data_IF_392573603723
#
_entry.id   IF_392573603723
#
_cell.length_a   1.000
_cell.length_b   1.000
_cell.length_c   1.000
_cell.angle_alpha   90.00
_cell.angle_beta   90.00
_cell.angle_gamma   90.00
#
_symmetry.space_group_name_H-M   'P 1'
#
loop_
_entity.id
_entity.type
_entity.pdbx_description
1 polymer ?
#
# COMPACT_ATOMS: atom_id res chain seq x y z
N UNK A 1 108.64 97.39 -21.45
CA UNK A 1 107.55 96.04 -22.33
C UNK A 1 106.86 95.30 -21.69
N UNK A 2 105.76 95.29 -22.28
CA UNK A 2 104.54 94.52 -22.06
C UNK A 2 103.41 94.40 -21.07
N UNK A 3 102.51 95.10 -20.83
CA UNK A 3 101.05 95.21 -21.04
C UNK A 3 100.14 93.30 -21.13
N UNK A 4 99.50 93.31 -20.34
CA UNK A 4 98.05 93.38 -20.89
C UNK A 4 97.22 93.03 -19.53
N UNK A 5 96.01 93.50 -19.81
CA UNK A 5 94.79 93.40 -19.91
C UNK A 5 93.93 92.59 -18.81
N UNK A 6 92.86 93.40 -17.92
CA UNK A 6 91.34 92.71 -17.84
C UNK A 6 90.86 93.32 -16.44
N UNK A 7 89.56 93.96 -16.44
CA UNK A 7 88.57 94.28 -17.16
C UNK A 7 87.66 94.81 -15.64
N UNK A 8 87.05 96.08 -16.02
CA UNK A 8 86.29 96.63 -15.11
C UNK A 8 85.22 95.68 -15.05
N UNK A 9 84.24 95.78 -13.76
CA UNK A 9 82.76 95.38 -13.71
C UNK A 9 82.43 95.77 -12.11
N UNK A 10 81.73 97.30 -12.53
CA UNK A 10 80.99 97.84 -11.66
C UNK A 10 79.59 96.68 -11.52
N UNK A 11 79.15 96.06 -10.11
CA UNK A 11 77.87 95.56 -10.18
C UNK A 11 76.93 96.00 -9.53
N UNK A 12 76.37 97.10 -10.18
CA UNK A 12 75.06 97.66 -9.49
C UNK A 12 73.81 96.47 -8.71
N UNK A 13 73.56 96.89 -7.97
CA UNK A 13 72.36 96.43 -6.77
C UNK A 13 71.49 95.78 -8.28
N UNK A 14 71.49 94.81 -8.16
CA UNK A 14 69.87 93.49 -8.44
C UNK A 14 69.16 93.40 -7.20
N UNK A 15 67.94 94.01 -7.17
CA UNK A 15 66.76 93.61 -5.98
C UNK A 15 66.61 92.09 -6.18
N UNK A 16 66.97 91.61 -4.95
CA UNK A 16 66.61 90.46 -4.32
C UNK A 16 64.97 89.93 -4.07
N UNK A 17 64.53 89.22 -5.57
CA UNK A 17 63.46 89.27 -5.62
C UNK A 17 62.97 88.48 -4.77
N UNK A 18 62.50 88.53 -3.30
CA UNK A 18 61.81 87.41 -2.35
C UNK A 18 61.16 86.53 -2.55
N UNK A 19 59.95 86.86 -3.98
CA UNK A 19 59.28 86.40 -4.39
C UNK A 19 59.66 85.42 -5.04
N UNK A 20 60.80 85.03 -5.88
CA UNK A 20 61.81 84.43 -6.10
C UNK A 20 61.95 83.30 -4.83
N UNK A 21 62.16 83.58 -4.37
CA UNK A 21 62.62 82.59 -2.92
C UNK A 21 61.34 82.06 -2.07
N UNK A 22 60.67 82.52 -2.11
CA UNK A 22 59.65 81.85 -1.81
C UNK A 22 58.40 80.72 -2.48
N UNK A 23 58.84 81.00 -3.62
CA UNK A 23 58.27 80.04 -5.03
C UNK A 23 58.97 79.02 -4.88
N UNK A 24 59.99 79.36 -4.57
CA UNK A 24 61.26 77.82 -4.95
C UNK A 24 61.33 77.30 -3.69
N UNK A 25 60.92 78.06 -2.04
CA UNK A 25 60.72 76.97 -0.64
C UNK A 25 59.25 76.44 -0.49
N UNK A 26 58.00 77.37 -1.47
CA UNK A 26 56.71 76.79 -1.80
C UNK A 26 56.82 75.57 -3.06
N UNK A 27 57.74 75.18 -3.74
CA UNK A 27 57.99 74.57 -4.43
C UNK A 27 58.49 73.40 -3.94
N UNK A 28 59.53 73.38 -3.20
CA UNK A 28 60.12 72.19 -2.46
C UNK A 28 59.43 71.62 -1.38
N UNK A 29 58.50 72.54 -0.57
CA UNK A 29 57.59 71.97 0.11
C UNK A 29 56.15 71.02 -0.10
N UNK A 30 56.02 71.55 -1.51
CA UNK A 30 55.01 70.91 -2.58
C UNK A 30 55.83 69.43 -2.66
N UNK A 31 57.24 69.83 -2.82
CA UNK A 31 57.51 68.19 -2.91
C UNK A 31 57.79 67.21 -1.91
N UNK A 32 58.26 67.96 -1.00
CA UNK A 32 57.96 66.78 0.42
C UNK A 32 56.91 67.10 1.33
N UNK A 33 55.86 67.27 0.53
CA UNK A 33 54.45 67.03 1.19
C UNK A 33 54.24 65.36 0.48
N UNK A 34 53.95 64.23 1.40
CA UNK A 34 54.06 63.26 0.94
C UNK A 34 52.70 62.77 0.50
N UNK A 35 52.20 63.02 -0.85
CA UNK A 35 50.96 63.02 -1.41
C UNK A 35 49.77 61.39 -0.58
N UNK A 36 49.02 61.92 0.12
CA UNK A 36 48.38 60.85 0.05
C UNK A 36 47.63 60.05 -1.29
N UNK A 37 48.44 58.86 -1.83
CA UNK A 37 47.96 58.39 -2.90
C UNK A 37 46.57 57.62 -2.25
N UNK A 38 45.43 58.31 -2.67
CA UNK A 38 44.26 56.93 -2.54
C UNK A 38 44.10 56.08 -3.15
N UNK A 39 43.51 55.63 -2.33
CA UNK A 39 43.45 53.95 -2.95
C UNK A 39 42.97 53.43 -4.42
N UNK A 40 44.42 53.06 -5.06
CA UNK A 40 43.75 52.64 -6.26
C UNK A 40 42.78 52.11 -6.87
N UNK A 41 41.67 52.77 -7.54
CA UNK A 41 40.32 52.57 -7.63
C UNK A 41 40.81 52.19 -9.04
N UNK A 42 40.73 50.40 -9.33
CA UNK A 42 40.77 49.85 -10.56
C UNK A 42 39.24 50.01 -11.52
N UNK A 43 39.21 50.34 -12.22
CA UNK A 43 38.20 50.32 -13.95
C UNK A 43 38.08 49.28 -14.15
N UNK A 44 37.72 48.14 -13.94
CA UNK A 44 38.20 46.94 -14.01
C UNK A 44 35.99 46.79 -14.57
N UNK A 45 35.47 46.36 -15.26
CA UNK A 45 34.47 45.84 -15.94
C UNK A 45 33.76 45.03 -14.41
N UNK A 46 32.88 45.60 -13.67
CA UNK A 46 32.63 44.49 -12.72
C UNK A 46 31.66 43.77 -13.10
N UNK A 47 31.71 42.49 -12.53
CA UNK A 47 30.71 41.34 -13.42
C UNK A 47 29.43 41.82 -12.98
N UNK A 48 29.18 42.27 -12.44
CA UNK A 48 27.55 42.55 -11.85
C UNK A 48 27.78 44.32 -11.86
N UNK A 49 27.21 44.97 -12.95
CA UNK A 49 26.77 46.47 -13.20
C UNK A 49 25.08 46.26 -12.83
N UNK A 50 24.61 46.56 -12.31
CA UNK A 50 22.95 47.14 -12.25
C UNK A 50 22.60 48.35 -11.56
N UNK A 51 22.27 48.88 -12.37
CA UNK A 51 21.47 50.37 -11.96
C UNK A 51 20.42 50.64 -10.71
N UNK A 52 20.06 49.07 -10.48
CA UNK A 52 18.77 49.35 -9.64
C UNK A 52 19.34 48.22 -8.31
N UNK A 53 20.85 48.82 -7.52
CA UNK A 53 21.32 48.34 -6.49
C UNK A 53 20.65 49.60 -5.35
N UNK A 54 19.55 49.00 -4.40
CA UNK A 54 19.05 49.99 -3.34
C UNK A 54 20.44 49.34 -2.39
N UNK A 55 20.94 50.26 -2.09
CA UNK A 55 21.87 49.98 -1.03
C UNK A 55 21.60 51.51 -0.16
N UNK A 56 22.06 50.67 1.45
CA UNK A 56 21.64 51.47 2.47
C UNK A 56 23.06 52.12 2.77
N UNK A 57 23.50 53.04 3.14
CA UNK A 57 25.10 53.17 3.95
C UNK A 57 24.20 53.05 5.38
N UNK A 58 24.57 52.22 5.95
CA UNK A 58 24.88 51.88 7.58
C UNK A 58 26.19 51.72 8.19
N UNK A 59 26.78 52.64 8.71
CA UNK A 59 27.88 52.43 9.48
C UNK A 59 29.11 52.46 8.75
N UNK A 60 29.15 53.06 8.16
CA UNK A 60 30.19 53.33 6.51
C UNK A 60 30.32 51.85 5.53
N UNK A 61 29.41 50.83 5.86
CA UNK A 61 29.29 49.72 4.47
C UNK A 61 28.21 49.95 3.73
N UNK A 62 28.20 49.74 2.32
CA UNK A 62 26.82 49.82 1.55
C UNK A 62 26.08 48.12 1.46
N UNK A 63 25.26 48.11 2.48
CA UNK A 63 24.21 47.04 2.52
C UNK A 63 23.53 46.81 1.59
N UNK A 64 23.45 45.75 0.83
CA UNK A 64 22.13 45.71 -0.47
C UNK A 64 21.22 45.00 0.33
N UNK A 65 20.09 46.09 0.04
CA UNK A 65 18.93 45.48 0.44
C UNK A 65 18.48 43.94 -0.24
N UNK A 66 18.52 42.68 0.61
CA UNK A 66 17.79 41.86 -0.07
C UNK A 66 16.53 41.47 -0.17
N UNK A 67 16.03 41.42 -1.90
CA UNK A 67 14.91 40.59 -1.83
C UNK A 67 14.06 40.36 -0.57
N UNK A 68 14.54 38.92 0.59
CA UNK A 68 14.38 38.51 1.66
C UNK A 68 13.23 40.15 2.39
N UNK A 69 14.25 40.60 2.60
CA UNK A 69 13.84 42.35 3.68
C UNK A 69 12.28 42.87 2.50
N UNK A 70 12.75 42.97 1.48
CA UNK A 70 11.36 43.79 0.91
C UNK A 70 10.21 43.11 0.93
N UNK A 71 10.41 41.43 1.12
CA UNK A 71 9.16 40.47 1.41
C UNK A 71 9.05 40.36 2.72
N UNK A 72 9.19 41.25 3.68
CA UNK A 72 8.84 41.20 5.09
C UNK A 72 8.00 42.21 5.27
N UNK A 73 7.99 43.44 4.34
CA UNK A 73 6.90 44.22 4.59
C UNK A 73 5.87 44.18 3.76
N UNK A 74 5.88 43.05 2.50
CA UNK A 74 4.97 42.85 1.83
C UNK A 74 3.63 41.78 2.64
N UNK A 75 4.52 41.32 3.94
CA UNK A 75 3.43 40.42 4.91
C UNK A 75 2.75 41.17 5.86
N UNK A 76 2.50 42.50 6.24
CA UNK A 76 1.81 43.21 7.02
C UNK A 76 0.78 43.47 6.43
N UNK A 77 0.00 43.23 4.79
CA UNK A 77 -1.10 43.31 4.19
C UNK A 77 -1.10 41.41 3.67
N UNK A 78 -2.47 41.35 3.89
CA UNK A 78 -2.93 39.96 4.18
C UNK A 78 -2.90 39.79 2.08
N UNK A 79 -3.42 40.90 1.67
CA UNK A 79 -3.92 40.36 0.37
C UNK A 79 -1.99 40.35 -0.42
N UNK A 80 -1.24 40.33 -0.10
CA UNK A 80 0.02 40.54 -0.45
C UNK A 80 0.66 39.12 -0.03
N UNK A 81 0.35 38.73 1.26
CA UNK A 81 0.87 37.37 1.55
C UNK A 81 1.27 36.31 0.49
N UNK A 82 0.51 35.99 -0.38
CA UNK A 82 0.81 34.93 -1.39
C UNK A 82 2.11 35.55 -2.53
N UNK A 83 2.30 36.35 -2.17
CA UNK A 83 3.81 37.32 -3.21
C UNK A 83 4.46 36.46 -2.06
N UNK A 84 4.81 37.01 -1.17
CA UNK A 84 6.13 36.36 0.06
C UNK A 84 6.02 34.90 0.12
N UNK A 85 5.14 34.38 0.08
CA UNK A 85 5.07 33.20 -0.16
C UNK A 85 5.60 32.14 -1.46
N UNK A 86 5.15 32.70 -2.55
CA UNK A 86 5.90 32.76 -3.89
C UNK A 86 6.90 32.57 -3.62
N UNK A 87 7.55 34.54 -3.59
CA UNK A 87 8.89 34.46 -3.24
C UNK A 87 9.95 33.55 -2.65
N UNK A 88 9.85 33.08 -1.05
CA UNK A 88 10.20 31.86 -0.14
C UNK A 88 10.16 30.56 -0.96
N UNK A 89 9.14 30.39 -1.46
CA UNK A 89 9.29 29.02 -2.46
C UNK A 89 10.21 28.76 -3.86
N UNK A 90 10.30 30.09 -4.50
CA UNK A 90 11.15 30.31 -5.27
C UNK A 90 12.66 30.01 -4.82
N UNK A 91 12.79 30.50 -3.59
CA UNK A 91 14.41 31.00 -3.20
C UNK A 91 14.30 29.60 -2.51
N UNK A 92 13.69 28.84 -2.11
CA UNK A 92 14.06 27.65 -1.81
C UNK A 92 14.07 26.75 -2.78
N UNK A 93 13.89 26.67 -4.30
CA UNK A 93 13.58 26.03 -5.68
C UNK A 93 14.81 26.32 -5.98
N UNK A 94 15.56 27.42 -6.37
CA UNK A 94 16.41 28.35 -6.51
C UNK A 94 17.76 27.72 -6.41
N UNK A 95 17.83 26.80 -6.66
CA UNK A 95 20.00 26.00 -6.56
C UNK A 95 20.04 26.31 -7.72
N UNK A 96 20.80 27.45 -8.09
CA UNK A 96 21.69 27.51 -8.81
C UNK A 96 22.55 26.35 -9.07
N UNK A 97 22.73 25.69 -10.03
CA UNK A 97 23.68 24.12 -10.80
C UNK A 97 24.86 25.02 -10.33
N UNK A 98 25.74 24.08 -9.59
CA UNK A 98 27.00 24.53 -9.84
C UNK A 98 27.40 24.56 -11.11
N UNK A 99 28.95 25.16 -11.85
CA UNK A 99 29.27 25.20 -13.08
C UNK A 99 29.86 23.79 -13.15
N UNK A 100 30.02 23.38 -14.38
CA UNK A 100 30.52 21.55 -14.75
C UNK A 100 31.63 22.16 -14.44
N UNK A 101 32.40 20.91 -14.06
CA UNK A 101 33.71 21.20 -13.94
C UNK A 101 34.49 20.72 -15.57
N UNK A 102 35.88 21.05 -15.63
CA UNK A 102 36.76 20.48 -16.61
C UNK A 102 36.07 19.22 -16.84
N UNK A 103 36.38 18.63 -18.02
CA UNK A 103 36.14 17.54 -18.34
C UNK A 103 37.50 16.20 -17.66
N UNK A 104 38.64 16.57 -17.23
CA UNK A 104 39.45 15.61 -16.94
C UNK A 104 39.11 15.55 -15.41
N UNK A 105 38.56 16.10 -14.61
CA UNK A 105 38.29 16.33 -13.82
C UNK A 105 37.03 15.23 -13.56
N UNK A 106 35.73 15.99 -14.35
CA UNK A 106 34.99 15.52 -14.40
C UNK A 106 35.29 13.77 -14.97
N UNK A 107 35.78 13.30 -15.33
CA UNK A 107 36.17 11.83 -15.66
C UNK A 107 36.84 10.88 -14.77
N UNK A 108 37.89 12.06 -14.07
CA UNK A 108 38.51 11.27 -12.86
C UNK A 108 37.30 10.77 -12.25
N UNK A 109 36.36 12.27 -11.84
CA UNK A 109 35.09 11.71 -10.92
C UNK A 109 34.31 10.47 -11.61
N UNK A 110 34.02 10.54 -12.49
CA UNK A 110 33.04 9.38 -13.14
C UNK A 110 34.18 7.53 -12.97
N UNK A 111 34.97 7.96 -13.20
CA UNK A 111 35.77 6.49 -12.80
C UNK A 111 36.20 6.11 -11.67
N UNK A 112 36.05 7.22 -10.37
CA UNK A 112 36.40 7.08 -9.36
C UNK A 112 34.72 6.44 -8.70
N UNK A 113 33.71 6.95 -9.19
CA UNK A 113 32.20 6.42 -9.03
C UNK A 113 31.97 4.83 -9.99
N UNK A 114 32.44 5.15 -11.35
CA UNK A 114 32.57 3.18 -11.65
C UNK A 114 33.41 2.22 -11.12
N UNK A 115 34.36 2.48 -10.41
CA UNK A 115 35.09 1.44 -9.94
C UNK A 115 34.54 1.59 -8.42
N UNK A 116 34.08 2.29 -7.67
CA UNK A 116 33.29 2.09 -6.53
C UNK A 116 32.07 0.97 -6.82
N UNK A 117 31.48 1.35 -8.35
CA UNK A 117 30.13 0.03 -8.64
C UNK A 117 30.67 -0.88 -8.49
N UNK A 118 31.66 -1.14 -9.84
CA UNK A 118 32.27 -2.16 -9.97
C UNK A 118 32.77 -3.23 -8.92
N UNK A 119 33.40 -2.18 -7.67
CA UNK A 119 34.02 -3.11 -6.67
C UNK A 119 32.82 -3.87 -5.77
N UNK A 120 31.58 -3.21 -5.50
CA UNK A 120 30.93 -3.42 -5.23
C UNK A 120 30.31 -4.66 -5.56
N UNK A 121 30.08 -4.85 -7.18
CA UNK A 121 29.79 -5.96 -7.87
C UNK A 121 30.62 -7.25 -7.99
N UNK A 122 31.65 -6.91 -7.73
CA UNK A 122 32.49 -8.19 -7.62
C UNK A 122 32.87 -8.43 -6.15
N UNK A 123 32.66 -7.77 -5.12
CA UNK A 123 32.36 -7.96 -3.66
C UNK A 123 31.39 -9.28 -3.48
N UNK A 124 30.58 -8.79 -4.19
CA UNK A 124 28.71 -10.40 -4.33
C UNK A 124 29.81 -11.50 -4.32
N UNK A 125 31.01 -11.81 -4.81
CA UNK A 125 31.75 -12.44 -5.92
C UNK A 125 32.87 -13.25 -4.49
N UNK A 126 33.06 -13.01 -3.57
CA UNK A 126 33.90 -12.81 -2.64
C UNK A 126 33.53 -14.17 -2.09
N UNK A 127 32.51 -14.26 -1.91
CA UNK A 127 31.56 -15.79 -0.61
C UNK A 127 32.27 -16.93 -1.52
N UNK A 128 32.15 -16.67 -3.03
CA UNK A 128 31.84 -17.98 -3.63
C UNK A 128 33.26 -18.34 -3.92
N UNK A 129 34.34 -16.99 -4.17
CA UNK A 129 35.65 -17.55 -4.57
C UNK A 129 36.26 -18.19 -3.24
N UNK A 130 36.00 -17.27 -2.03
CA UNK A 130 36.69 -17.54 -0.58
C UNK A 130 36.43 -19.02 -0.72
N UNK A 131 35.19 -19.69 -0.82
CA UNK A 131 34.42 -21.27 -0.65
C UNK A 131 35.26 -21.78 -1.39
N UNK A 132 35.34 -21.34 -2.67
CA UNK A 132 36.46 -22.37 -3.46
C UNK A 132 37.47 -22.72 -3.19
N UNK A 133 38.32 -21.40 -2.79
CA UNK A 133 39.56 -20.93 -2.35
C UNK A 133 40.10 -22.34 -0.86
N UNK A 134 38.85 -22.02 0.04
CA UNK A 134 38.97 -22.84 1.14
C UNK A 134 38.58 -24.84 0.73
N UNK A 135 37.95 -25.05 -0.09
CA UNK A 135 37.39 -26.51 -0.80
C UNK A 135 39.12 -27.36 -0.55
N UNK A 136 38.60 -28.10 0.22
CA UNK A 136 40.04 -29.37 -0.05
C UNK A 136 40.21 -29.98 -1.20
N UNK A 137 39.29 -29.92 -2.28
CA UNK A 137 39.14 -30.80 -3.42
C UNK A 137 37.96 -29.65 -4.24
N UNK A 138 38.62 -29.72 -5.72
CA UNK A 138 37.36 -28.90 -6.46
C UNK A 138 38.07 -29.34 -7.33
N UNK A 139 36.24 -30.45 -7.94
CA UNK A 139 35.72 -30.70 -9.26
C UNK A 139 35.67 -30.05 -10.32
N UNK A 140 35.92 -30.51 -11.44
CA UNK A 140 35.67 -29.01 -12.84
C UNK A 140 34.90 -30.66 -13.77
N UNK A 141 34.04 -30.56 -14.60
CA UNK A 141 33.53 -28.92 -14.95
C UNK A 141 32.18 -28.92 -13.26
N UNK A 142 32.42 -27.59 -13.23
CA UNK A 142 30.96 -26.98 -12.07
C UNK A 142 30.06 -27.52 -12.21
N UNK A 143 29.49 -28.19 -11.67
CA UNK A 143 28.14 -28.09 -11.56
C UNK A 143 27.00 -27.55 -11.79
N UNK A 144 27.09 -26.99 -12.74
CA UNK A 144 25.61 -25.62 -13.01
C UNK A 144 23.97 -26.69 -13.02
N UNK A 145 23.57 -25.91 -12.11
CA UNK A 145 22.14 -25.92 -11.66
C UNK A 145 21.83 -25.43 -13.10
N UNK A 146 21.86 -26.26 -14.04
CA UNK A 146 20.54 -26.55 -15.41
C UNK A 146 19.56 -27.76 -14.58
N UNK A 147 18.79 -27.00 -13.76
CA UNK A 147 17.87 -28.25 -12.87
C UNK A 147 17.08 -28.37 -14.18
N UNK A 148 17.14 -29.10 -14.69
CA UNK A 148 16.53 -29.86 -15.59
C UNK A 148 15.20 -30.99 -14.80
N UNK A 149 14.86 -29.79 -14.37
CA UNK A 149 13.27 -30.08 -14.15
C UNK A 149 12.26 -30.85 -14.66
N UNK A 150 12.47 -32.64 -14.59
CA UNK A 150 11.80 -33.31 -15.39
C UNK A 150 10.17 -32.78 -14.96
N UNK A 151 9.68 -31.98 -15.71
CA UNK A 151 8.06 -32.00 -15.09
C UNK A 151 7.79 -32.85 -16.04
N UNK A 152 6.97 -33.63 -15.55
CA UNK A 152 5.91 -34.88 -15.78
C UNK A 152 5.34 -34.95 -17.45
N UNK A 153 5.74 -33.77 -17.98
CA UNK A 153 5.71 -33.47 -19.87
C UNK A 153 6.91 -34.82 -20.35
N UNK A 154 8.01 -35.39 -19.83
CA UNK A 154 8.19 -36.37 -20.24
C UNK A 154 7.06 -37.45 -20.66
N UNK A 155 6.25 -37.57 -19.82
CA UNK A 155 4.55 -38.27 -20.43
C UNK A 155 4.39 -37.76 -21.38
N UNK A 156 4.49 -36.35 -21.93
CA UNK A 156 3.81 -36.08 -23.39
C UNK A 156 4.46 -36.54 -24.48
N UNK A 157 6.40 -36.90 -23.89
CA UNK A 157 7.02 -37.25 -24.84
C UNK A 157 6.94 -39.07 -25.55
N UNK A 158 5.87 -39.56 -24.23
CA UNK A 158 5.34 -40.64 -24.53
C UNK A 158 4.02 -41.09 -25.58
N UNK A 159 3.60 -40.00 -26.13
CA UNK A 159 2.63 -39.30 -26.73
C UNK A 159 3.03 -40.20 -28.19
N UNK A 160 3.17 -41.71 -28.48
CA UNK A 160 3.04 -42.50 -29.76
C UNK A 160 1.87 -41.87 -30.60
N UNK A 161 1.31 -42.43 -31.67
CA UNK A 161 -0.15 -42.33 -31.97
C UNK A 161 -1.18 -42.93 -31.30
N UNK A 162 -1.99 -42.21 -30.51
CA UNK A 162 -2.86 -43.16 -30.58
C UNK A 162 -3.49 -43.84 -30.74
N UNK A 163 -3.71 -45.03 -30.38
CA UNK A 163 -4.14 -46.07 -30.77
C UNK A 163 -6.19 -46.16 -31.04
N UNK A 164 -6.51 -46.88 -32.08
CA UNK A 164 -7.50 -46.55 -32.46
C UNK A 164 -8.84 -46.86 -30.88
N UNK A 165 -8.16 -47.74 -30.12
CA UNK A 165 -9.02 -47.78 -29.17
C UNK A 165 -8.67 -46.58 -28.26
N UNK A 166 -7.66 -45.92 -28.16
CA UNK A 166 -7.57 -44.62 -27.46
C UNK A 166 -8.20 -43.35 -28.19
N UNK A 167 -8.50 -43.55 -29.44
CA UNK A 167 -9.27 -42.80 -29.84
C UNK A 167 -10.62 -42.35 -29.49
N UNK A 168 -11.27 -43.93 -29.60
CA UNK A 168 -12.35 -44.28 -29.06
C UNK A 168 -12.81 -43.80 -27.57
N UNK A 169 -11.89 -44.22 -26.76
CA UNK A 169 -11.93 -43.89 -25.34
C UNK A 169 -11.93 -42.48 -25.51
N UNK A 170 -11.02 -41.87 -26.28
CA UNK A 170 -10.95 -40.14 -25.95
C UNK A 170 -12.04 -39.52 -26.14
N UNK A 171 -12.99 -40.17 -27.44
CA UNK A 171 -14.23 -39.62 -28.19
C UNK A 171 -15.66 -39.60 -26.80
N UNK A 172 -15.59 -40.82 -26.51
CA UNK A 172 -16.30 -41.80 -25.08
C UNK A 172 -16.50 -40.57 -24.03
N UNK A 173 -15.02 -40.36 -23.48
CA UNK A 173 -14.51 -39.69 -22.76
C UNK A 173 -14.89 -38.23 -23.05
N UNK A 174 -15.02 -37.47 -24.23
CA UNK A 174 -15.46 -36.28 -24.51
C UNK A 174 -16.96 -35.75 -24.50
N UNK A 175 -17.50 -37.00 -24.82
CA UNK A 175 -19.05 -37.11 -24.85
C UNK A 175 -19.34 -36.91 -23.51
N UNK A 176 -20.32 -35.95 -23.51
CA UNK A 176 -20.69 -35.42 -22.02
C UNK A 176 -21.71 -36.70 -21.19
N UNK A 177 -20.85 -37.49 -20.62
CA UNK A 177 -22.41 -38.69 -20.26
C UNK A 177 -23.33 -37.55 -19.46
N UNK A 178 -24.59 -37.89 -19.70
CA UNK A 178 -25.58 -37.51 -19.29
C UNK A 178 -26.27 -37.92 -17.61
N UNK A 179 -24.94 -37.57 -16.66
CA UNK A 179 -25.13 -37.48 -15.10
C UNK A 179 -25.18 -35.97 -14.92
N UNK A 180 -26.81 -35.70 -14.26
CA UNK A 180 -26.99 -34.16 -13.88
C UNK A 180 -25.68 -33.91 -13.09
N UNK A 181 -25.18 -32.26 -13.45
CA UNK A 181 -24.18 -31.60 -12.41
C UNK A 181 -24.86 -31.59 -10.93
N UNK A 182 -24.26 -31.81 -10.17
CA UNK A 182 -24.18 -31.16 -8.40
C UNK A 182 -25.37 -30.80 -7.66
N UNK A 183 -26.00 -31.51 -6.95
CA UNK A 183 -25.98 -31.27 -5.98
C UNK A 183 -26.74 -32.32 -4.95
N UNK A 184 -26.08 -33.39 -5.17
CA UNK A 184 -27.04 -34.29 -4.49
C UNK A 184 -25.60 -35.75 -4.29
N UNK A 185 -24.73 -35.59 -4.05
CA UNK A 185 -23.21 -36.44 -4.38
C UNK A 185 -23.30 -36.53 -2.30
N UNK A 186 -24.02 -36.62 -1.66
CA UNK A 186 -24.47 -37.22 -0.35
C UNK A 186 -25.09 -38.68 -0.09
N UNK A 187 -26.22 -38.01 -0.47
CA UNK A 187 -27.80 -39.35 -0.20
C UNK A 187 -27.45 -40.50 -0.96
N UNK A 188 -27.63 -40.99 -2.49
CA UNK A 188 -27.67 -41.42 -3.37
C UNK A 188 -26.00 -42.11 -3.82
N UNK A 189 -25.82 -42.84 -3.40
CA UNK A 189 -24.86 -44.01 -3.95
C UNK A 189 -25.08 -45.78 -2.82
N UNK A 190 -26.13 -46.13 -2.87
CA UNK A 190 -26.68 -46.84 -2.92
C UNK A 190 -27.01 -48.27 -3.67
N UNK A 191 -27.35 -47.91 -5.10
CA UNK A 191 -27.55 -47.95 -6.44
C UNK A 191 -26.28 -48.51 -7.20
N UNK A 192 -25.27 -48.18 -7.41
CA UNK A 192 -24.13 -48.39 -7.62
C UNK A 192 -23.39 -49.62 -7.52
N UNK A 193 -24.22 -50.10 -5.83
CA UNK A 193 -23.78 -51.76 -5.56
C UNK A 193 -24.80 -52.76 -6.70
N UNK A 194 -25.27 -52.47 -7.64
CA UNK A 194 -26.10 -52.81 -8.88
C UNK A 194 -24.88 -52.53 -10.36
N UNK A 195 -23.60 -52.94 -9.98
CA UNK A 195 -23.04 -52.92 -11.07
C UNK A 195 -23.48 -54.32 -11.66
N UNK A 196 -24.03 -54.39 -12.79
CA UNK A 196 -24.59 -55.45 -13.64
C UNK A 196 -23.36 -56.84 -13.18
N UNK A 197 -24.75 -57.73 -12.90
CA UNK A 197 -23.39 -59.17 -12.40
C UNK A 197 -22.84 -59.65 -13.80
N UNK A 198 -21.98 -59.47 -14.52
CA UNK A 198 -21.08 -59.63 -15.27
C UNK A 198 -20.14 -60.85 -15.11
N UNK A 199 -20.01 -61.61 -15.16
CA UNK A 199 -18.79 -62.55 -14.86
C UNK A 199 -18.05 -62.14 -15.35
N UNK A 200 -17.08 -61.82 -14.41
CA UNK A 200 -15.45 -61.11 -14.56
C UNK A 200 -14.82 -62.06 -14.53
N UNK A 201 -13.90 -62.15 -15.47
CA UNK A 201 -12.45 -62.48 -15.76
C UNK A 201 -11.66 -62.77 -14.34
N UNK A 202 -10.81 -63.99 -14.43
CA UNK A 202 -10.06 -63.94 -13.02
C UNK A 202 -9.15 -62.71 -13.25
N UNK A 203 -8.82 -62.12 -14.39
CA UNK A 203 -7.47 -61.30 -14.11
C UNK A 203 -8.28 -59.63 -13.84
N UNK A 204 -9.64 -59.53 -14.46
CA UNK A 204 -10.87 -58.12 -14.11
C UNK A 204 -10.70 -57.98 -12.55
N UNK A 205 -10.43 -59.56 -12.17
CA UNK A 205 -10.94 -59.58 -10.55
C UNK A 205 -9.50 -58.98 -10.10
N UNK A 206 -8.14 -59.45 -10.53
CA UNK A 206 -7.09 -58.78 -9.99
C UNK A 206 -6.84 -57.74 -9.97
N UNK A 207 -7.03 -57.11 -11.06
CA UNK A 207 -7.13 -55.95 -11.82
C UNK A 207 -7.50 -55.10 -10.64
N UNK A 208 -8.92 -55.37 -10.47
CA UNK A 208 -9.87 -54.42 -10.09
C UNK A 208 -9.45 -54.35 -8.25
N UNK A 209 -9.28 -55.44 -7.66
CA UNK A 209 -8.43 -55.60 -6.31
C UNK A 209 -6.96 -54.96 -6.25
N UNK A 210 -6.28 -55.00 -7.12
CA UNK A 210 -5.18 -53.89 -7.26
C UNK A 210 -5.30 -52.36 -7.40
N UNK A 211 -6.92 -51.85 -7.92
CA UNK A 211 -7.06 -50.51 -8.48
C UNK A 211 -7.56 -50.11 -6.61
N UNK A 212 -8.62 -51.00 -6.41
CA UNK A 212 -9.21 -50.55 -5.09
C UNK A 212 -7.76 -50.74 -3.55
N UNK A 213 -6.97 -51.66 -3.62
CA UNK A 213 -5.87 -51.27 -2.62
C UNK A 213 -5.37 -50.22 -2.92
N UNK A 214 -4.71 -49.70 -4.26
CA UNK A 214 -4.07 -48.40 -4.29
C UNK A 214 -5.18 -47.30 -3.85
N UNK A 215 -6.44 -47.30 -4.58
CA UNK A 215 -7.26 -46.26 -4.00
C UNK A 215 -6.90 -45.88 -2.33
N UNK A 216 -7.22 -47.40 -2.18
CA UNK A 216 -7.77 -47.18 -0.21
C UNK A 216 -6.23 -46.59 0.55
N UNK A 217 -5.04 -47.11 -0.30
CA UNK A 217 -3.81 -47.02 0.16
C UNK A 217 -4.02 -45.13 -0.15
N UNK A 218 -3.91 -44.62 -1.20
CA UNK A 218 -4.22 -42.95 -1.50
C UNK A 218 -5.18 -42.37 -0.60
N UNK A 219 -6.27 -42.74 -0.29
CA UNK A 219 -7.26 -42.64 0.62
C UNK A 219 -7.06 -42.18 2.16
N UNK A 220 -6.07 -43.02 2.54
CA UNK A 220 -5.02 -43.72 3.75
C UNK A 220 -4.22 -42.41 3.71
N UNK A 221 -3.14 -41.95 2.80
CA UNK A 221 -2.55 -41.44 2.92
C UNK A 221 -2.76 -39.29 3.00
N UNK A 222 -4.11 -39.50 2.38
CA UNK A 222 -5.06 -37.98 2.45
C UNK A 222 -5.42 -38.03 3.73
N UNK A 223 -5.79 -38.96 4.65
CA UNK A 223 -6.55 -39.05 6.06
C UNK A 223 -5.02 -38.60 6.86
N UNK A 224 -4.10 -39.27 6.68
CA UNK A 224 -3.01 -39.01 7.65
C UNK A 224 -2.32 -37.59 7.63
N UNK A 225 -2.18 -37.31 6.20
CA UNK A 225 -1.44 -36.26 6.10
C UNK A 225 -2.47 -35.10 6.60
N UNK A 226 -4.18 -34.86 6.87
CA UNK A 226 -5.10 -34.22 7.33
C UNK A 226 -4.80 -34.37 8.74
N UNK A 227 -4.87 -35.35 9.42
CA UNK A 227 -4.50 -35.82 10.60
C UNK A 227 -3.23 -34.98 11.21
N UNK A 228 -1.88 -35.25 10.35
CA UNK A 228 -1.26 -34.34 10.68
C UNK A 228 -1.32 -33.03 10.59
N UNK A 229 -1.99 -32.34 9.77
CA UNK A 229 -2.45 -30.96 9.36
C UNK A 229 -3.39 -30.54 10.58
N UNK A 230 -4.16 -30.79 11.11
CA UNK A 230 -4.84 -30.66 12.41
C UNK A 230 -4.20 -30.88 13.80
N UNK A 231 -3.75 -31.86 13.82
CA UNK A 231 -2.12 -31.68 14.71
C UNK A 231 -1.28 -30.97 15.32
N UNK A 232 -1.29 -29.42 14.00
CA UNK A 232 -0.24 -28.63 13.98
C UNK A 232 -0.76 -27.17 15.03
N UNK A 233 -0.35 -27.29 15.70
CA UNK A 233 -0.91 -26.27 16.68
C UNK A 233 -0.45 -24.95 16.56
N UNK A 234 0.64 -25.00 15.66
CA UNK A 234 1.17 -23.28 15.39
C UNK A 234 0.50 -22.33 15.08
N UNK A 235 0.22 -21.07 15.50
CA UNK A 235 -0.84 -20.23 15.28
C UNK A 235 -0.04 -19.35 13.76
N UNK A 236 1.05 -19.48 13.44
CA UNK A 236 1.52 -19.07 12.48
C UNK A 236 1.26 -20.12 10.90
N UNK A 237 1.01 -21.24 11.29
CA UNK A 237 0.45 -22.29 10.63
C UNK A 237 -0.77 -22.02 10.30
N UNK A 238 -1.90 -22.01 10.98
CA UNK A 238 -2.77 -21.86 10.61
C UNK A 238 -3.84 -20.61 10.02
N UNK A 239 -2.38 -19.49 10.69
CA UNK A 239 -3.05 -17.89 9.63
C UNK A 239 -2.59 -18.43 8.12
N UNK A 240 -1.51 -18.89 7.86
CA UNK A 240 -0.91 -19.02 6.58
C UNK A 240 -2.20 -20.03 5.38
N UNK A 241 -2.65 -20.47 6.24
CA UNK A 241 -3.28 -21.74 6.17
C UNK A 241 -5.05 -20.86 5.26
N UNK A 242 -5.33 -19.95 6.49
CA UNK A 242 -6.70 -19.58 6.78
C UNK A 242 -6.53 -18.52 5.43
N UNK A 243 -5.34 -18.04 5.10
CA UNK A 243 -4.92 -16.85 4.37
C UNK A 243 -5.04 -17.51 2.80
N UNK A 244 -4.25 -19.21 2.84
CA UNK A 244 -4.31 -19.56 1.78
C UNK A 244 -5.59 -20.08 0.88
N UNK A 245 -6.46 -20.77 1.57
CA UNK A 245 -7.66 -21.26 1.44
C UNK A 245 -8.77 -19.86 1.47
N UNK A 246 -8.81 -18.66 1.71
CA UNK A 246 -9.35 -17.34 1.02
C UNK A 246 -8.81 -17.11 0.10
N UNK A 247 -7.37 -16.90 -0.28
CA UNK A 247 -6.95 -16.31 -1.90
C UNK A 247 -7.18 -17.98 -2.78
N UNK A 248 -7.38 -19.19 -2.50
CA UNK A 248 -7.84 -20.07 -3.18
C UNK A 248 -9.34 -19.90 -3.52
N UNK A 249 -9.92 -19.18 -2.54
CA UNK A 249 -11.84 -19.27 -3.27
C UNK A 249 -11.59 -17.83 -3.32
N UNK A 250 -10.98 -16.82 -3.39
CA UNK A 250 -10.67 -15.83 -4.31
C UNK A 250 -10.57 -16.00 -5.84
N UNK A 251 -9.64 -16.83 -6.27
CA UNK A 251 -9.00 -17.23 -7.59
C UNK A 251 -10.05 -18.50 -8.40
N UNK A 252 -10.73 -18.85 -7.27
CA UNK A 252 -11.46 -19.85 -8.12
C UNK A 252 -13.06 -19.38 -8.15
N UNK A 253 -13.28 -17.49 -7.59
CA UNK A 253 -14.23 -17.22 -7.90
C UNK A 253 -13.59 -16.08 -9.02
N UNK A 254 -12.97 -15.30 -9.22
CA UNK A 254 -12.20 -14.87 -10.55
C UNK A 254 -12.40 -15.90 -11.83
N UNK A 255 -11.70 -16.78 -11.63
CA UNK A 255 -11.46 -17.96 -12.61
C UNK A 255 -13.29 -18.12 -13.01
N UNK A 256 -13.62 -18.49 -12.07
CA UNK A 256 -15.71 -18.25 -12.65
C UNK A 256 -16.24 -17.18 -13.33
N UNK A 257 -16.10 -15.98 -12.54
CA UNK A 257 -16.32 -14.77 -13.42
C UNK A 257 -15.38 -14.76 -14.42
N UNK A 258 -14.58 -15.10 -15.04
CA UNK A 258 -14.06 -15.30 -16.52
C UNK A 258 -14.66 -16.29 -17.55
N UNK A 259 -14.73 -17.90 -16.85
CA UNK A 259 -15.28 -18.81 -17.56
C UNK A 259 -17.40 -18.44 -17.62
N UNK A 260 -18.17 -18.42 -16.27
CA UNK A 260 -18.95 -18.48 -16.39
C UNK A 260 -19.63 -17.50 -15.27
N UNK A 261 -20.31 -16.26 -15.64
CA UNK A 261 -20.37 -15.26 -14.83
C UNK A 261 -21.70 -15.38 -14.51
N UNK A 262 -22.54 -16.20 -15.14
CA UNK A 262 -23.76 -17.08 -13.95
C UNK A 262 -23.50 -17.68 -12.86
N UNK A 263 -22.51 -19.01 -13.36
CA UNK A 263 -21.96 -19.77 -11.82
C UNK A 263 -21.44 -18.97 -10.98
N UNK A 264 -20.22 -17.95 -10.95
CA UNK A 264 -20.58 -16.86 -10.16
C UNK A 264 -21.30 -16.25 -9.23
N UNK A 265 -22.28 -15.58 -10.39
CA UNK A 265 -23.77 -14.99 -9.18
C UNK A 265 -24.52 -16.19 -8.33
N UNK A 266 -24.58 -17.41 -8.74
CA UNK A 266 -25.00 -18.38 -8.11
C UNK A 266 -24.09 -18.69 -6.94
N UNK A 267 -22.87 -19.03 -6.93
CA UNK A 267 -21.61 -19.02 -5.74
C UNK A 267 -22.01 -17.74 -4.65
N UNK A 268 -22.45 -16.43 -5.40
CA UNK A 268 -22.03 -15.50 -4.41
C UNK A 268 -23.67 -15.77 -3.54
N UNK A 269 -24.93 -15.83 -4.71
CA UNK A 269 -26.16 -16.09 -4.04
C UNK A 269 -26.00 -16.93 -2.96
N UNK A 270 -26.03 -17.99 -2.52
CA UNK A 270 -25.51 -19.50 -1.94
C UNK A 270 -24.40 -18.89 -0.68
N UNK A 271 -23.55 -17.66 -1.01
CA UNK A 271 -22.71 -16.88 -0.02
C UNK A 271 -24.16 -16.02 1.07
N UNK A 272 -24.72 -15.41 -0.01
CA UNK A 272 -26.33 -14.83 0.83
C UNK A 272 -27.28 -15.59 1.45
N UNK A 273 -27.32 -16.38 0.62
CA UNK A 273 -27.99 -17.42 1.24
C UNK A 273 -27.78 -18.07 2.34
N UNK A 274 -26.68 -18.79 2.69
CA UNK A 274 -25.96 -19.32 4.07
C UNK A 274 -26.47 -17.84 5.27
N UNK A 275 -25.72 -16.80 4.78
CA UNK A 275 -25.74 -15.45 5.53
C UNK A 275 -27.34 -15.05 5.67
N UNK A 276 -28.56 -14.72 5.05
CA UNK A 276 -29.44 -14.96 5.37
C UNK A 276 -30.28 -16.18 5.79
N UNK A 277 -29.85 -17.38 5.88
CA UNK A 277 -30.31 -18.63 6.69
C UNK A 277 -29.80 -18.73 8.36
N UNK A 278 -28.84 -17.85 8.48
CA UNK A 278 -27.88 -17.78 9.54
C UNK A 278 -28.48 -16.58 10.59
N UNK A 279 -29.08 -15.59 9.46
CA UNK A 279 -29.61 -14.46 10.46
C UNK A 279 -31.01 -15.10 10.91
N UNK A 280 -31.89 -15.95 9.89
CA UNK A 280 -33.08 -16.26 9.98
C UNK A 280 -33.22 -17.46 11.36
N UNK A 281 -32.26 -18.33 10.88
CA UNK A 281 -32.25 -18.93 12.23
C UNK A 281 -31.46 -18.98 13.71
N UNK A 282 -31.32 -17.15 13.73
CA UNK A 282 -30.46 -16.59 14.97
C UNK A 282 -29.45 -17.28 15.72
N UNK A 283 -28.66 -17.94 14.85
CA UNK A 283 -28.19 -19.21 15.29
C UNK A 283 -26.67 -18.70 16.24
N UNK A 284 -26.25 -17.75 15.62
CA UNK A 284 -25.59 -16.99 16.03
C UNK A 284 -25.20 -15.48 16.90
N UNK A 285 -26.59 -15.75 17.23
CA UNK A 285 -26.86 -14.49 17.99
C UNK A 285 -26.78 -14.60 19.50
N UNK A 286 -26.70 -13.47 20.31
CA UNK A 286 -26.55 -14.07 22.07
C UNK A 286 -27.93 -14.79 22.88
N UNK A 287 -28.87 -15.11 21.62
CA UNK A 287 -30.10 -14.87 22.45
C UNK A 287 -30.65 -16.11 23.16
N UNK A 288 -29.69 -17.18 22.50
CA UNK A 288 -29.96 -19.03 23.02
C UNK A 288 -29.62 -18.53 24.09
N UNK A 289 -30.17 -19.98 24.99
CA UNK A 289 -29.53 -20.19 26.76
C UNK A 289 -28.15 -20.42 26.95
N UNK A 290 -27.70 -21.43 26.01
CA UNK A 290 -26.21 -21.46 25.67
C UNK A 290 -25.20 -20.13 25.66
N UNK A 291 -25.94 -19.11 24.97
CA UNK A 291 -25.22 -17.59 24.71
C UNK A 291 -25.29 -16.98 26.30
N UNK A 292 -26.76 -17.36 26.81
CA UNK A 292 -26.76 -16.60 27.77
C UNK A 292 -26.06 -17.05 29.18
N UNK A 293 -25.88 -18.21 29.19
CA UNK A 293 -25.11 -19.35 30.16
C UNK A 293 -23.71 -18.61 29.75
N UNK A 294 -23.39 -18.75 28.87
CA UNK A 294 -21.57 -17.98 28.60
C UNK A 294 -21.25 -16.89 29.01
N UNK A 295 -22.83 -15.81 28.75
CA UNK A 295 -22.33 -14.19 29.44
C UNK A 295 -22.38 -14.89 30.94
N UNK A 296 -22.83 -15.44 31.42
CA UNK A 296 -23.00 -14.94 33.13
C UNK A 296 -21.32 -15.73 33.34
N UNK A 297 -20.89 -16.85 32.57
CA UNK A 297 -19.67 -17.83 32.94
C UNK A 297 -18.16 -17.00 32.64
N UNK A 298 -18.99 -15.81 31.58
CA UNK A 298 -17.73 -14.90 30.93
C UNK A 298 -16.74 -14.15 31.52
N UNK A 299 -17.96 -13.94 33.17
CA UNK A 299 -17.40 -12.71 34.25
C UNK A 299 -16.27 -13.61 34.93
N UNK A 300 -16.17 -14.89 34.78
CA UNK A 300 -15.41 -15.63 35.53
C UNK A 300 -14.19 -16.10 34.59
N UNK A 301 -14.65 -16.94 33.97
CA UNK A 301 -14.12 -17.59 33.09
C UNK A 301 -13.54 -16.92 31.59
N UNK A 302 -12.17 -17.21 31.46
CA UNK A 302 -11.23 -16.72 30.15
C UNK A 302 -11.85 -16.87 29.08
N UNK A 303 -12.06 -18.22 29.06
CA UNK A 303 -12.65 -19.36 28.17
C UNK A 303 -13.98 -18.75 27.14
N UNK A 304 -14.36 -19.11 28.15
CA UNK A 304 -16.02 -18.23 28.40
C UNK A 304 -15.84 -17.04 27.41
N UNK A 305 -15.37 -16.14 27.86
CA UNK A 305 -15.00 -14.94 27.41
C UNK A 305 -14.86 -14.19 26.00
N UNK A 306 -14.06 -15.47 25.64
CA UNK A 306 -12.92 -16.00 24.36
C UNK A 306 -14.23 -16.20 23.68
N UNK A 307 -14.97 -17.47 24.17
CA UNK A 307 -15.59 -18.36 23.02
C UNK A 307 -17.04 -17.34 22.89
N UNK A 308 -17.55 -16.35 23.79
CA UNK A 308 -18.56 -15.53 23.28
C UNK A 308 -18.04 -14.09 22.44
N UNK A 309 -16.84 -13.60 22.70
CA UNK A 309 -16.28 -12.72 21.78
C UNK A 309 -16.27 -13.59 19.85
N UNK A 310 -15.95 -14.36 20.02
CA UNK A 310 -16.07 -15.20 18.88
C UNK A 310 -17.52 -14.97 18.06
N UNK A 311 -18.32 -15.56 19.21
CA UNK A 311 -19.60 -15.36 18.67
C UNK A 311 -20.47 -14.21 17.89
N UNK A 312 -19.84 -13.38 19.10
CA UNK A 312 -20.09 -11.99 18.80
C UNK A 312 -19.68 -10.94 17.43
N UNK A 313 -18.00 -11.65 17.42
CA UNK A 313 -17.38 -11.33 15.77
C UNK A 313 -17.83 -12.54 14.92
N UNK A 314 -18.04 -13.27 14.95
CA UNK A 314 -19.04 -14.11 13.66
C UNK A 314 -20.43 -13.32 13.06
N UNK A 315 -21.19 -13.33 14.69
CA UNK A 315 -22.53 -12.47 14.18
C UNK A 315 -22.04 -10.63 13.73
N UNK A 316 -21.67 -10.15 14.13
CA UNK A 316 -20.64 -9.39 13.11
C UNK A 316 -20.40 -8.93 11.98
N UNK A 317 -19.38 -10.61 11.79
CA UNK A 317 -19.05 -10.90 10.10
C UNK A 317 -20.58 -11.11 9.49
N UNK A 318 -21.07 -11.13 9.42
CA UNK A 318 -22.64 -12.24 9.18
C UNK A 318 -23.50 -10.91 8.97
N UNK A 319 -23.43 -9.59 9.74
CA UNK A 319 -24.96 -9.24 10.13
C UNK A 319 -24.31 -7.74 9.64
N UNK A 320 -22.85 -7.13 9.16
CA UNK A 320 -21.97 -6.33 8.69
C UNK A 320 -22.92 -6.40 7.40
N UNK A 321 -23.92 -5.45 6.67
CA UNK A 321 -23.85 -5.21 5.82
C UNK A 321 -22.69 -4.59 4.91
N UNK A 322 -21.89 -4.51 3.75
CA UNK A 322 -21.49 -3.49 2.88
C UNK A 322 -22.50 -2.66 2.47
N UNK A 323 -22.63 -1.38 3.68
CA UNK A 323 -23.19 -0.39 3.98
C UNK A 323 -22.70 0.64 4.13
N UNK A 324 -21.61 1.48 4.09
CA UNK A 324 -21.43 3.09 3.98
C UNK A 324 -21.03 3.65 2.88
N UNK A 325 -22.19 4.20 2.46
CA UNK A 325 -22.47 5.57 2.35
C UNK A 325 -23.28 6.18 1.80
N UNK A 326 -24.46 6.83 2.28
CA UNK A 326 -25.39 8.15 2.11
C UNK A 326 -25.44 8.79 3.63
N UNK A 327 -25.23 9.75 3.52
CA UNK A 327 -25.43 11.07 4.06
C UNK A 327 -27.22 10.98 5.10
N UNK A 328 -27.57 11.49 6.15
CA UNK A 328 -26.89 12.72 6.94
C UNK A 328 -27.59 13.05 8.26
N UNK A 329 -27.30 13.55 8.91
CA UNK A 329 -27.67 14.12 10.27
C UNK A 329 -29.01 14.12 11.02
N UNK A 330 -29.38 14.34 11.90
CA UNK A 330 -30.06 14.57 12.32
C UNK A 330 -30.69 12.61 13.26
N UNK A 331 -30.47 12.86 14.71
CA UNK A 331 -31.78 13.31 15.63
C UNK A 331 -30.70 12.88 17.20
N UNK A 332 -30.71 13.82 18.05
CA UNK A 332 -30.51 13.75 19.79
C UNK A 332 -31.50 13.03 20.49
N UNK A 333 -32.00 11.83 20.89
CA UNK A 333 -32.36 12.31 22.29
C UNK A 333 -32.27 10.68 23.27
N UNK A 334 -32.21 11.34 24.41
CA UNK A 334 -31.37 10.47 25.02
C UNK A 334 -31.94 8.92 25.97
N UNK A 335 -31.38 7.72 26.03
CA UNK A 335 -31.82 7.20 27.32
C UNK A 335 -30.75 6.73 27.71
N UNK A 336 -30.44 7.17 29.16
CA UNK A 336 -29.47 6.96 30.62
C UNK A 336 -30.20 5.68 30.89
N UNK A 337 -28.84 4.83 30.62
CA UNK A 337 -28.78 3.61 31.81
C UNK A 337 -27.36 3.77 32.40
N UNK A 338 -27.75 4.12 33.88
CA UNK A 338 -25.86 4.20 34.41
C UNK A 338 -24.83 2.63 34.15
N UNK A 339 -24.05 3.17 33.81
CA UNK A 339 -22.93 2.11 34.33
C UNK A 339 -21.85 2.56 34.94
N UNK A 340 -21.16 2.17 36.15
CA UNK A 340 -20.08 2.81 36.72
C UNK A 340 -18.95 3.29 35.74
N UNK A 341 -18.40 4.17 35.64
CA UNK A 341 -17.38 4.36 34.79
C UNK A 341 -15.82 3.91 35.64
N UNK A 342 -15.26 3.32 35.07
CA UNK A 342 -13.79 2.83 35.65
C UNK A 342 -12.95 3.03 34.33
N UNK A 343 -12.35 4.07 34.19
CA UNK A 343 -11.39 4.74 33.09
C UNK A 343 -10.42 4.11 32.83
N UNK A 344 -9.91 3.30 31.87
CA UNK A 344 -9.22 3.38 30.78
C UNK A 344 -8.57 3.82 29.87
N UNK A 345 -7.81 5.32 29.85
CA UNK A 345 -7.53 5.99 28.49
C UNK A 345 -7.38 4.96 27.13
N UNK A 346 -8.04 5.13 26.32
CA UNK A 346 -7.23 4.91 24.94
C UNK A 346 -6.27 5.69 24.31
N UNK A 347 -5.25 6.07 24.85
CA UNK A 347 -4.37 6.58 23.76
C UNK A 347 -4.17 6.27 22.41
N UNK A 348 -4.13 6.95 22.07
CA UNK A 348 -4.17 7.34 20.32
C UNK A 348 -3.19 6.13 19.61
N UNK A 349 -3.23 6.30 18.44
CA UNK A 349 -2.45 5.64 17.89
C UNK A 349 -1.05 5.64 17.59
N UNK A 350 -0.01 4.93 17.98
CA UNK A 350 1.32 4.65 17.85
C UNK A 350 1.78 3.83 16.62
N UNK A 351 2.20 4.92 15.87
CA UNK A 351 2.98 5.04 14.49
C UNK A 351 3.72 3.59 14.63
N UNK A 352 4.69 3.00 15.37
CA UNK A 352 5.65 1.72 15.66
C UNK A 352 4.81 0.30 15.99
N UNK A 353 3.15 0.59 15.83
CA UNK A 353 3.27 -0.76 16.33
C UNK A 353 3.13 -1.86 15.15
N UNK A 354 3.78 -2.82 15.24
CA UNK A 354 4.15 -4.15 14.24
C UNK A 354 2.33 -4.75 14.20
N UNK A 355 1.67 -4.45 15.24
CA UNK A 355 0.48 -5.95 15.08
C UNK A 355 -0.77 -5.36 14.59
N UNK A 356 -0.82 -3.87 14.12
CA UNK A 356 -1.47 -3.43 13.33
C UNK A 356 -1.38 -3.45 11.79
N UNK A 357 -1.95 -4.46 11.35
CA UNK A 357 -2.04 -5.20 9.95
C UNK A 357 -2.37 -3.80 9.12
N UNK A 358 -1.00 -3.02 8.33
CA UNK A 358 -1.03 -1.91 7.33
C UNK A 358 -1.58 -2.64 6.44
N UNK A 359 -2.97 -2.45 5.96
CA UNK A 359 -3.97 -2.86 4.65
C UNK A 359 -2.49 -2.15 3.43
N UNK A 360 -2.17 -2.60 2.49
CA UNK A 360 -1.03 -2.24 1.66
C UNK A 360 -1.87 -1.48 1.01
N UNK A 361 -1.18 -0.23 0.85
CA UNK A 361 -1.08 0.96 -0.10
C UNK A 361 -2.01 0.72 -1.35
N UNK A 362 -1.76 -0.01 -1.98
CA UNK A 362 -2.15 -0.76 -3.38
C UNK A 362 -3.54 -1.22 -3.23
N UNK A 363 -3.65 -2.19 -2.07
CA UNK A 363 -5.68 -2.88 -1.99
C UNK A 363 -6.18 -1.47 -1.60
N UNK A 364 -5.56 -0.43 -0.67
CA UNK A 364 -6.45 0.94 -0.42
C UNK A 364 -6.67 1.81 -1.86
N UNK A 365 -5.80 2.03 -2.58
CA UNK A 365 -5.58 2.48 -3.81
C UNK A 365 -6.51 2.12 -4.40
N UNK A 366 -6.42 0.70 -5.00
CA UNK A 366 -7.14 -0.05 -5.76
C UNK A 366 -8.84 0.08 -5.45
N UNK A 367 -9.23 -0.12 -4.21
CA UNK A 367 -10.29 -0.30 -4.27
C UNK A 367 -11.07 1.14 -4.13
N UNK A 368 -10.47 2.32 -3.38
CA UNK A 368 -10.69 3.43 -4.01
C UNK A 368 -10.77 3.88 -5.82
N UNK A 369 -10.00 3.39 -6.50
CA UNK A 369 -9.95 3.63 -7.89
C UNK A 369 -10.85 2.89 -8.05
N UNK A 370 -11.06 1.68 -7.63
CA UNK A 370 -12.82 0.81 -8.15
C UNK A 370 -13.86 1.92 -8.04
N UNK A 371 -13.67 2.15 -7.12
CA UNK A 371 -15.42 2.92 -6.22
C UNK A 371 -15.49 3.56 -6.94
N UNK A 372 -14.24 5.04 -7.61
CA UNK A 372 -14.46 5.90 -8.53
C UNK A 372 -15.02 5.86 -9.76
N UNK A 373 -14.08 4.70 -10.14
CA UNK A 373 -14.93 3.94 -11.58
C UNK A 373 -16.46 3.81 -11.46
N UNK A 374 -16.95 2.83 -10.79
CA UNK A 374 -18.25 2.51 -10.75
C UNK A 374 -18.93 4.02 -10.09
N UNK A 375 -19.04 5.11 -9.72
CA UNK A 375 -19.15 5.82 -9.38
C UNK A 375 -19.89 7.19 -9.97
N UNK A 376 -18.64 7.21 -11.26
CA UNK A 376 -18.60 7.73 -12.67
C UNK A 376 -19.50 7.11 -13.44
N UNK A 377 -19.28 5.55 -13.22
CA UNK A 377 -20.65 4.60 -14.13
C UNK A 377 -21.72 4.78 -14.09
N UNK A 378 -22.00 4.69 -13.03
CA UNK A 378 -23.66 5.20 -12.09
C UNK A 378 -23.90 6.16 -12.81
N UNK A 379 -22.96 7.61 -12.49
CA UNK A 379 -23.47 9.15 -13.06
C UNK A 379 -23.57 9.22 -14.81
N UNK A 380 -22.79 7.95 -15.15
CA UNK A 380 -23.18 7.62 -16.88
C UNK A 380 -24.08 7.41 -17.55
N UNK A 381 -24.53 6.30 -16.15
CA UNK A 381 -25.48 5.45 -16.34
C UNK A 381 -26.99 6.23 -16.12
N UNK A 382 -26.85 7.32 -15.02
CA UNK A 382 -28.15 8.21 -14.85
C UNK A 382 -28.22 9.24 -15.75
N UNK A 383 -26.91 9.78 -16.39
CA UNK A 383 -26.80 10.89 -17.20
C UNK A 383 -27.87 9.72 -18.87
N UNK A 384 -27.72 8.94 -19.12
CA UNK A 384 -28.12 7.81 -19.89
C UNK A 384 -29.41 7.17 -19.85
N UNK A 385 -30.27 7.49 -18.63
CA UNK A 385 -31.17 7.12 -17.95
C UNK A 385 -32.17 8.44 -17.68
N UNK A 386 -31.57 9.67 -18.11
CA UNK A 386 -32.66 10.77 -17.86
C UNK A 386 -33.11 11.19 -19.60
N UNK A 387 -34.21 10.11 -19.50
CA UNK A 387 -35.08 10.75 -20.69
C UNK A 387 -36.39 9.68 -20.52
N UNK A 388 -37.53 9.96 -19.83
CA UNK A 388 -38.44 9.02 -20.18
C UNK A 388 -39.37 8.38 -19.26
N UNK A 389 -40.24 8.89 -18.45
CA UNK A 389 -41.73 8.67 -18.04
C UNK A 389 -41.53 7.74 -16.63
N UNK A 390 -42.23 8.55 -15.63
CA UNK A 390 -42.24 8.00 -14.08
C UNK A 390 -43.62 7.05 -14.07
N UNK A 391 -43.18 6.29 -12.63
CA UNK A 391 -44.05 5.63 -11.87
C UNK A 391 -44.44 6.21 -10.77
N UNK A 392 -45.59 6.07 -10.35
CA UNK A 392 -46.12 7.44 -8.50
C UNK A 392 -45.80 5.98 -7.93
N UNK A 393 -44.57 7.08 -6.36
CA UNK A 393 -44.70 6.17 -5.22
C UNK A 393 -45.75 6.88 -4.95
N UNK A 394 -47.02 6.41 -4.56
CA UNK A 394 -47.76 6.85 -3.67
C UNK A 394 -47.72 6.73 -2.27
N UNK A 395 -47.33 7.89 -1.63
CA UNK A 395 -47.10 7.64 0.42
C UNK A 395 -48.69 7.62 0.90
N UNK A 396 -48.61 6.75 1.86
CA UNK A 396 -49.78 6.90 2.43
C UNK A 396 -49.67 7.17 4.01
N UNK A 397 -50.51 8.24 4.21
CA UNK A 397 -50.27 8.75 5.48
C UNK A 397 -50.70 8.35 7.01
N UNK A 398 -49.82 8.98 7.93
CA UNK A 398 -50.48 8.14 9.12
C UNK A 398 -51.88 8.66 9.24
N UNK A 399 -53.33 8.12 10.73
CA UNK A 399 -54.40 7.75 10.59
C UNK A 399 -53.99 7.80 12.50
N UNK A 400 -54.39 8.68 13.30
CA UNK A 400 -54.27 8.65 14.97
C UNK A 400 -55.60 7.80 15.38
N UNK A 401 -55.20 7.53 16.45
CA UNK A 401 -56.14 7.41 17.44
C UNK A 401 -57.63 6.99 17.80
N UNK A 402 -58.24 5.76 18.10
CA UNK A 402 -58.89 5.51 19.37
C UNK A 402 -59.70 4.29 19.45
N UNK A 403 -59.55 4.40 21.36
CA UNK A 403 -60.44 3.73 22.08
C UNK A 403 -60.08 2.25 22.05
N UNK A 404 -59.84 1.74 23.42
CA UNK A 404 -60.41 0.31 24.47
C UNK A 404 -61.56 0.15 24.72
N UNK A 405 -61.51 -0.56 25.84
CA UNK A 405 -61.04 -1.75 25.98
C UNK A 405 -62.19 -3.24 25.37
N UNK A 406 -62.09 -4.38 26.80
CA UNK A 406 -62.71 -5.26 26.80
C UNK A 406 -62.80 -6.85 25.72
N UNK A 407 -62.59 -8.08 26.26
CA UNK A 407 -62.69 -8.86 27.41
C UNK A 407 -63.05 -10.27 26.81
N UNK A 408 -62.00 -11.19 27.96
CA UNK A 408 -62.57 -12.41 27.88
C UNK A 408 -61.62 -13.10 26.11
N UNK A 409 -61.25 -14.45 27.01
CA UNK A 409 -61.50 -15.43 28.01
C UNK A 409 -60.19 -16.56 27.90
N UNK A 410 -60.22 -16.96 28.50
CA UNK A 410 -59.51 -18.36 29.35
C UNK A 410 -59.26 -19.25 28.36
N UNK A 411 -57.94 -20.33 28.05
CA UNK A 411 -58.19 -21.49 27.95
C UNK A 411 -56.67 -22.06 28.49
N UNK A 412 -57.05 -22.69 29.80
CA UNK A 412 -55.90 -23.34 30.09
C UNK A 412 -55.98 -24.96 29.38
N UNK A 413 -54.92 -25.65 29.17
CA UNK A 413 -54.69 -27.16 29.42
C UNK A 413 -52.97 -27.63 28.90
N UNK A 414 -52.94 -27.98 30.02
CA UNK A 414 -51.08 -28.61 30.12
C UNK A 414 -51.81 -29.84 31.13
N UNK A 415 -50.73 -30.74 31.00
CA UNK A 415 -50.78 -31.64 30.06
C UNK A 415 -50.78 -33.04 30.08
N UNK A 416 -50.73 -34.42 29.47
CA UNK A 416 -50.49 -35.75 30.33
C UNK A 416 -49.86 -36.58 29.24
N UNK A 417 -48.80 -37.22 30.48
CA UNK A 417 -48.04 -38.21 29.83
C UNK A 417 -48.50 -39.14 30.54
N UNK A 418 -48.30 -40.39 29.56
CA UNK A 418 -47.87 -42.38 30.03
C UNK A 418 -48.48 -43.01 28.58
N UNK A 419 -46.80 -43.00 28.55
CA UNK A 419 -46.09 -45.05 28.81
C UNK A 419 -47.12 -46.47 28.55
N UNK A 420 -46.06 -46.96 27.88
CA UNK A 420 -46.96 -48.78 28.06
C UNK A 420 -47.59 -48.47 26.80
N UNK A 421 -47.55 -49.56 25.84
CA UNK A 421 -46.59 -50.94 25.94
C UNK A 421 -46.53 -51.65 24.17
N UNK A 422 -46.08 -52.23 23.74
CA UNK A 422 -45.92 -53.38 22.65
C UNK A 422 -44.86 -52.81 21.47
#
# INVERSE_FOLDING_TARGET
MEEDLSAQLDIQDSDDDAGAHNKLLGAVTKLYQKKRVGAVSRKEPSLEVSEFHLSRQHNGRNERIRVAELARSLNTRATYAQISHKLKTAQKRAKTLPKPLEQIHTDRINRAAGYEHTKQQLNRWDAVVYQQRVAEQLSFPLRSETVTVHQNTDIAKMFRKPTELELELSELLKQPKPFPQQDEEAHENKDEAKEKDYPLSLANVIEKRKMIAKLRAQQSYKQTKAMRHSKIKSKKFHQIQRRARVKEQLKEFEELQQKDPEAALQRLEELEKTRALERVTLRHRSTGQWAKNLVVRAKYDKEARIALAEQLAKSKELTVKLAQNKESESEKEEEEVEVPSQSQQTKENDPDNPWVVKQSKEMVDFVSGYRKYWETKGRELEAKGGGGEGVVVKQNHSLSDSGGPENSGEEKTKPEQNREED
#
